data_IF_792303109715
#
_entry.id   IF_792303109715
#
_cell.length_a   1.000
_cell.length_b   1.000
_cell.length_c   1.000
_cell.angle_alpha   90.00
_cell.angle_beta   90.00
_cell.angle_gamma   90.00
#
_symmetry.space_group_name_H-M   'P 1'
#
loop_
_entity.id
_entity.type
_entity.pdbx_description
1 polymer ?
#
# COMPACT_ATOMS: atom_id res chain seq x y z
N UNK A 1 -5.50 10.24 18.79
CA UNK A 1 -4.87 9.13 18.49
C UNK A 1 -5.54 8.16 17.28
N UNK A 2 -7.01 8.47 17.32
CA UNK A 2 -7.45 7.72 16.32
C UNK A 2 -7.21 8.17 14.58
N UNK A 3 -7.40 9.85 14.74
CA UNK A 3 -6.69 10.94 13.55
C UNK A 3 -5.59 10.80 13.07
N UNK A 4 -4.59 10.61 13.87
CA UNK A 4 -3.53 10.19 13.55
C UNK A 4 -3.07 8.93 12.76
N UNK A 5 -3.45 7.92 13.42
CA UNK A 5 -3.35 6.72 12.83
C UNK A 5 -4.11 6.44 11.32
N UNK A 6 -5.22 7.17 11.31
CA UNK A 6 -5.92 7.32 9.91
C UNK A 6 -5.08 8.18 8.84
N UNK A 7 -4.68 9.39 9.11
CA UNK A 7 -3.92 10.26 8.79
C UNK A 7 -2.55 9.33 8.26
N UNK A 8 -1.79 8.40 8.87
CA UNK A 8 -0.75 7.52 8.61
C UNK A 8 -1.01 6.62 7.75
N UNK A 9 -2.12 5.68 7.86
CA UNK A 9 -2.70 4.72 6.52
C UNK A 9 -2.70 5.55 5.63
N UNK A 10 -3.92 6.59 5.35
CA UNK A 10 -3.43 7.42 4.41
C UNK A 10 -2.51 7.55 3.63
N UNK A 11 -1.69 8.38 4.38
CA UNK A 11 -0.12 8.85 3.92
C UNK A 11 -0.01 7.50 3.21
N UNK A 12 0.56 5.84 3.65
CA UNK A 12 1.25 5.21 3.33
C UNK A 12 0.34 4.67 2.11
N UNK A 13 -0.74 4.44 2.41
CA UNK A 13 -1.55 4.25 0.71
C UNK A 13 -1.40 4.93 -0.40
N UNK A 14 -1.53 6.44 -0.23
CA UNK A 14 -0.95 7.55 -0.90
C UNK A 14 0.34 7.44 -1.73
N UNK A 15 0.75 7.16 -0.93
CA UNK A 15 2.38 6.91 -1.62
C UNK A 15 2.59 6.01 -2.33
N UNK A 16 2.12 4.59 -1.97
CA UNK A 16 1.67 3.26 -2.87
C UNK A 16 1.21 3.56 -3.93
N UNK A 17 0.40 4.22 -3.76
CA UNK A 17 -0.56 4.41 -4.84
C UNK A 17 0.61 5.45 -5.96
N UNK A 18 0.89 6.72 -5.89
CA UNK A 18 1.68 7.11 -6.40
C UNK A 18 2.97 6.50 -7.11
N UNK A 19 3.50 5.64 -5.99
CA UNK A 19 4.73 4.76 -6.94
C UNK A 19 4.42 3.83 -7.82
N UNK A 20 3.12 3.36 -7.34
CA UNK A 20 3.06 2.14 -7.97
C UNK A 20 2.17 2.78 -10.07
N UNK A 21 1.68 3.95 -10.06
CA UNK A 21 1.54 4.98 -10.84
C UNK A 21 2.29 4.98 -11.78
N UNK A 22 3.58 5.56 -11.18
CA UNK A 22 4.56 6.26 -11.58
C UNK A 22 5.36 4.90 -12.03
N UNK A 23 5.78 4.04 -11.69
CA UNK A 23 6.42 2.28 -11.87
C UNK A 23 5.59 2.11 -13.62
N UNK A 24 4.69 1.65 -13.27
CA UNK A 24 3.91 1.22 -14.30
C UNK A 24 3.58 2.30 -15.38
N UNK A 25 3.43 3.33 -15.23
CA UNK A 25 2.97 4.68 -16.41
C UNK A 25 4.28 5.17 -16.99
N UNK A 26 5.68 5.25 -16.54
CA UNK A 26 6.85 5.52 -16.79
C UNK A 26 7.63 4.56 -16.74
N UNK A 27 7.95 4.01 -16.19
CA UNK A 27 8.97 2.90 -16.24
C UNK A 27 8.98 1.79 -17.08
N UNK A 28 7.77 1.27 -16.38
CA UNK A 28 7.38 0.03 -17.41
C UNK A 28 6.36 -0.25 -18.41
N UNK A 29 6.01 1.05 -18.66
CA UNK A 29 4.95 1.16 -20.24
C UNK A 29 5.73 1.55 -21.55
N UNK A 30 5.57 0.27 -22.30
CA UNK A 30 6.40 0.80 -23.32
C UNK A 30 5.68 2.03 -24.13
N UNK A 31 4.52 2.14 -24.31
CA UNK A 31 4.15 3.01 -24.60
C UNK A 31 4.47 4.36 -24.12
N UNK A 32 5.05 4.91 -23.09
CA UNK A 32 5.73 6.26 -22.86
C UNK A 32 7.09 6.13 -23.48
N UNK A 33 8.53 5.10 -23.43
CA UNK A 33 9.30 4.94 -24.37
C UNK A 33 9.23 5.21 -25.62
N UNK A 34 7.61 4.72 -26.22
CA UNK A 34 7.67 4.83 -27.38
C UNK A 34 7.46 6.19 -28.19
N UNK A 35 6.51 7.10 -26.95
CA UNK A 35 6.23 8.30 -27.54
C UNK A 35 7.55 9.32 -27.25
N UNK A 36 8.40 8.97 -26.43
CA UNK A 36 9.89 9.89 -26.54
C UNK A 36 10.59 9.61 -28.39
N UNK A 37 10.62 8.81 -28.76
CA UNK A 37 11.98 8.17 -29.43
C UNK A 37 10.89 8.54 -31.23
N UNK A 38 9.85 9.66 -30.95
CA UNK A 38 9.36 10.27 -32.12
C UNK A 38 8.97 9.52 -33.47
N UNK A 39 7.90 8.87 -33.56
CA UNK A 39 7.91 8.12 -34.36
C UNK A 39 6.77 8.35 -35.58
N UNK A 40 7.26 8.23 -36.88
CA UNK A 40 6.40 8.61 -38.36
C UNK A 40 5.17 7.67 -38.64
N UNK A 41 4.67 6.59 -37.55
CA UNK A 41 3.34 5.89 -37.56
C UNK A 41 2.19 5.91 -36.73
N UNK A 42 1.36 6.25 -38.07
CA UNK A 42 0.13 6.89 -37.59
C UNK A 42 -0.90 6.35 -36.35
N UNK A 43 -0.63 5.07 -36.78
CA UNK A 43 -1.10 4.00 -35.65
C UNK A 43 -0.40 4.27 -34.32
N UNK A 44 0.96 4.40 -34.24
CA UNK A 44 1.99 4.13 -32.72
C UNK A 44 1.31 5.62 -32.26
N UNK A 45 1.54 6.79 -33.22
CA UNK A 45 0.74 8.31 -32.69
C UNK A 45 -0.65 7.89 -31.64
N UNK A 46 -1.40 7.29 -32.40
CA UNK A 46 -2.76 7.22 -31.93
C UNK A 46 -2.62 6.38 -30.55
N UNK A 47 -2.06 5.31 -30.43
CA UNK A 47 -1.90 4.24 -29.31
C UNK A 47 -1.02 5.14 -28.29
N UNK A 48 -0.19 5.89 -28.54
CA UNK A 48 0.51 7.17 -27.48
C UNK A 48 -0.18 7.68 -27.11
N UNK A 49 -0.95 8.36 -27.75
CA UNK A 49 -2.16 9.56 -27.75
C UNK A 49 -3.43 8.93 -26.76
N UNK A 50 -4.02 7.64 -27.20
CA UNK A 50 -4.39 6.97 -25.87
C UNK A 50 -4.27 6.74 -24.90
N UNK A 51 -2.73 6.43 -24.61
CA UNK A 51 -2.17 5.96 -23.49
C UNK A 51 -2.40 7.54 -22.63
N UNK A 52 -1.51 8.57 -23.09
CA UNK A 52 -1.59 9.94 -22.42
C UNK A 52 -3.20 10.18 -21.80
N UNK A 53 -4.13 10.25 -22.57
CA UNK A 53 -5.32 10.47 -22.19
C UNK A 53 -5.86 9.74 -20.85
N UNK A 54 -5.30 8.11 -21.10
CA UNK A 54 -5.54 7.22 -19.60
C UNK A 54 -5.00 8.09 -18.59
N UNK A 55 -3.43 8.25 -18.63
CA UNK A 55 -2.68 9.11 -17.92
C UNK A 55 -3.54 10.17 -16.82
N UNK A 56 -4.10 11.28 -17.97
CA UNK A 56 -4.63 12.40 -17.57
C UNK A 56 -5.89 12.33 -16.89
N UNK A 57 -6.40 11.29 -16.99
CA UNK A 57 -7.67 10.45 -16.86
C UNK A 57 -7.84 10.26 -15.42
N UNK A 58 -6.31 9.25 -14.84
CA UNK A 58 -5.92 8.87 -13.70
C UNK A 58 -4.97 9.52 -12.97
N UNK A 59 -4.74 10.95 -13.39
CA UNK A 59 -4.04 11.83 -12.70
C UNK A 59 -5.02 12.89 -12.00
N UNK A 60 -5.91 12.91 -13.05
CA UNK A 60 -6.89 14.82 -13.39
C UNK A 60 -7.89 14.52 -12.67
N UNK A 61 -8.51 13.10 -13.46
CA UNK A 61 -10.00 13.00 -12.76
C UNK A 61 -10.94 12.05 -11.82
N UNK A 62 -9.37 11.08 -11.24
CA UNK A 62 -10.03 10.06 -10.54
C UNK A 62 -8.51 9.68 -10.01
N UNK A 63 -9.00 8.49 -9.03
CA UNK A 63 -8.13 7.65 -8.59
C UNK A 63 -8.40 6.18 -9.63
N UNK A 64 -7.34 5.60 -10.32
CA UNK A 64 -7.08 4.43 -11.29
C UNK A 64 -7.46 3.38 -10.27
N UNK A 65 -8.67 2.67 -10.96
CA UNK A 65 -8.72 1.60 -9.91
C UNK A 65 -8.19 0.22 -9.75
N UNK A 66 -7.37 -0.36 -11.36
CA UNK A 66 -6.26 -1.24 -10.76
C UNK A 66 -5.33 -0.72 -9.53
N UNK A 67 -4.82 0.21 -9.98
CA UNK A 67 -3.88 0.63 -8.95
C UNK A 67 -4.12 1.27 -7.34
N UNK A 68 -5.56 1.63 -7.13
CA UNK A 68 -6.00 2.08 -6.25
C UNK A 68 -5.87 0.44 -5.26
N UNK A 69 -6.57 -0.60 -5.70
CA UNK A 69 -7.07 -1.80 -5.36
C UNK A 69 -5.41 -2.42 -5.37
N UNK A 70 -4.47 -2.66 -5.99
CA UNK A 70 -2.97 -2.79 -5.40
C UNK A 70 -2.17 -2.08 -4.15
N UNK A 71 -2.67 -0.67 -4.71
CA UNK A 71 -1.91 0.29 -3.64
C UNK A 71 -2.60 -0.24 -2.14
N UNK A 72 -4.20 -0.96 -2.05
CA UNK A 72 -4.53 -1.55 -0.64
C UNK A 72 -3.62 -2.66 -0.20
N UNK A 73 -2.31 -3.38 -1.00
CA UNK A 73 -2.03 -4.02 -0.55
C UNK A 73 -1.34 -3.26 0.77
N UNK A 74 0.07 -2.25 1.12
CA UNK A 74 0.33 -2.09 1.86
C UNK A 74 -0.30 -1.70 3.17
N UNK A 75 -1.32 -1.07 3.44
CA UNK A 75 -2.17 -0.21 4.47
C UNK A 75 -2.56 -2.36 5.17
N UNK A 76 -2.89 -3.10 3.90
CA UNK A 76 -2.86 -4.76 4.10
C UNK A 76 -2.02 -5.11 5.38
N UNK A 77 -0.45 -4.91 4.52
CA UNK A 77 0.84 -5.21 5.26
C UNK A 77 1.25 -4.43 6.67
N UNK A 78 0.82 -3.34 6.78
CA UNK A 78 0.97 -2.96 7.69
C UNK A 78 -0.18 -3.20 9.17
N UNK A 79 -1.44 -3.78 8.59
CA UNK A 79 -2.33 -4.31 9.49
C UNK A 79 -2.22 -5.49 10.15
N UNK A 80 -1.72 -6.32 8.46
CA UNK A 80 -0.39 -7.59 9.39
C UNK A 80 0.00 -7.13 10.23
N UNK A 81 1.35 -6.77 10.17
CA UNK A 81 2.25 -6.44 11.03
C UNK A 81 2.06 -6.20 12.07
N UNK A 82 1.12 -5.35 12.41
CA UNK A 82 0.84 -5.08 13.65
C UNK A 82 -0.26 -5.82 14.60
N UNK A 83 -0.64 -7.02 13.77
CA UNK A 83 -1.53 -8.36 14.11
C UNK A 83 0.06 -9.31 14.53
N UNK A 84 0.68 -9.78 14.01
CA UNK A 84 2.02 -10.17 14.38
C UNK A 84 2.63 -10.31 15.72
N UNK A 85 3.01 -8.76 15.52
CA UNK A 85 3.66 -8.09 16.64
C UNK A 85 2.53 -8.08 17.98
N UNK A 86 1.60 -8.01 17.90
CA UNK A 86 0.38 -8.40 19.20
C UNK A 86 0.37 -10.10 19.29
N UNK A 87 0.04 -10.55 18.47
CA UNK A 87 0.47 -12.28 18.49
C UNK A 87 1.70 -12.72 19.20
N UNK A 88 2.70 -12.17 19.05
CA UNK A 88 3.83 -12.39 19.61
C UNK A 88 4.36 -11.79 20.88
N UNK A 89 4.35 -10.48 21.60
CA UNK A 89 3.47 -10.30 22.58
C UNK A 89 2.99 -11.55 23.72
N UNK A 90 1.57 -11.82 22.71
CA UNK A 90 0.40 -12.34 23.68
C UNK A 90 1.46 -14.01 24.17
N UNK A 91 2.04 -14.87 22.43
CA UNK A 91 2.74 -16.05 22.87
C UNK A 91 3.79 -15.92 24.45
N UNK A 92 4.42 -14.77 24.35
CA UNK A 92 5.49 -14.30 25.03
C UNK A 92 5.09 -14.19 26.91
N UNK A 93 4.02 -13.81 26.59
CA UNK A 93 3.88 -13.48 27.86
C UNK A 93 2.97 -15.31 28.83
N UNK A 94 2.47 -15.79 27.65
CA UNK A 94 1.90 -17.10 28.07
C UNK A 94 2.45 -18.39 28.23
N UNK A 95 3.87 -18.07 27.98
CA UNK A 95 5.02 -18.91 27.57
C UNK A 95 4.90 -20.16 26.80
N UNK A 96 3.46 -19.88 25.61
CA UNK A 96 3.29 -20.86 24.54
C UNK A 96 4.07 -21.11 23.88
N UNK A 97 4.53 -22.81 24.05
CA UNK A 97 5.42 -23.16 22.28
C UNK A 97 5.16 -22.77 21.82
N UNK A 98 5.76 -21.95 20.66
CA UNK A 98 5.58 -21.37 19.17
C UNK A 98 5.35 -22.82 17.89
N UNK A 99 6.04 -23.90 17.99
CA UNK A 99 6.06 -25.00 18.08
C UNK A 99 4.58 -25.88 17.63
N UNK A 100 3.97 -25.49 18.85
CA UNK A 100 2.52 -25.88 19.41
C UNK A 100 1.47 -25.34 18.39
N UNK A 101 1.77 -23.77 18.41
CA UNK A 101 0.76 -23.30 17.40
C UNK A 101 1.53 -23.40 16.32
N UNK A 102 2.35 -23.75 15.75
CA UNK A 102 2.76 -24.14 14.28
C UNK A 102 1.94 -25.09 13.59
N UNK A 103 2.15 -26.11 14.56
CA UNK A 103 1.62 -27.72 14.59
C UNK A 103 0.42 -28.26 14.57
N UNK A 104 -0.38 -27.61 14.67
CA UNK A 104 -2.37 -27.51 15.14
C UNK A 104 -2.49 -26.33 14.11
N UNK A 105 -4.01 -27.02 13.31
CA UNK A 105 -4.82 -26.63 12.15
C UNK A 105 -5.39 -25.09 13.14
N UNK A 106 -4.77 -24.81 14.49
CA UNK A 106 -5.32 -23.72 14.76
C UNK A 106 -4.34 -22.38 14.31
N UNK A 107 -3.28 -22.68 13.38
CA UNK A 107 -2.40 -21.68 13.58
C UNK A 107 -3.41 -20.71 11.44
N UNK A 108 -3.89 -21.91 10.78
CA UNK A 108 -4.37 -21.37 9.72
C UNK A 108 -5.86 -20.47 10.54
N UNK A 109 -6.83 -21.23 11.37
CA UNK A 109 -7.53 -20.08 11.80
C UNK A 109 -6.92 -18.67 12.21
N UNK A 110 -5.76 -18.94 12.98
CA UNK A 110 -5.36 -17.76 13.65
C UNK A 110 -5.05 -16.34 12.02
N UNK A 111 -4.28 -17.30 11.23
CA UNK A 111 -4.31 -16.08 10.24
C UNK A 111 -5.52 -16.17 9.39
N UNK A 112 -6.78 -16.80 9.11
CA UNK A 112 -7.49 -16.66 8.69
C UNK A 112 -8.49 -15.30 9.66
N UNK A 113 -8.33 -15.17 11.21
CA UNK A 113 -8.63 -14.09 11.79
C UNK A 113 -8.10 -12.78 11.78
N UNK A 114 -6.75 -12.92 11.56
CA UNK A 114 -5.30 -12.03 11.46
C UNK A 114 -6.30 -10.98 9.64
N UNK A 115 -6.32 -11.97 8.53
CA UNK A 115 -6.59 -11.47 7.54
C UNK A 115 -8.23 -10.65 7.51
N UNK A 116 -9.23 -11.26 8.12
CA UNK A 116 -10.11 -10.66 8.39
C UNK A 116 -9.85 -8.83 9.56
N UNK A 117 -9.19 -9.33 10.24
CA UNK A 117 -9.03 -7.71 11.21
C UNK A 117 -8.33 -6.75 10.47
N UNK A 118 -7.29 -7.51 9.57
CA UNK A 118 -6.74 -6.47 8.78
C UNK A 118 -7.62 -5.80 7.63
N UNK A 119 -8.18 -6.39 7.37
CA UNK A 119 -9.69 -5.72 6.58
C UNK A 119 -10.32 -5.01 6.61
N UNK A 120 -11.06 -5.19 8.16
CA UNK A 120 -12.00 -4.59 8.81
C UNK A 120 -11.12 -2.94 9.47
N UNK A 121 -9.75 -2.93 9.55
CA UNK A 121 -9.01 -2.10 9.85
C UNK A 121 -9.04 -1.13 8.62
N UNK A 122 -8.52 -1.40 7.34
CA UNK A 122 -8.52 -1.20 6.69
C UNK A 122 -9.54 -0.37 5.71
N UNK A 123 -10.97 -0.97 5.75
CA UNK A 123 -12.34 -0.41 5.96
C UNK A 123 -12.67 0.60 6.33
N UNK A 124 -12.00 0.57 8.26
CA UNK A 124 -12.27 1.94 9.00
C UNK A 124 -11.85 3.13 8.84
N UNK A 125 -10.53 2.72 8.16
CA UNK A 125 -9.23 3.93 8.46
C UNK A 125 -9.21 4.38 6.82
N UNK A 126 -9.73 4.02 5.63
CA UNK A 126 -9.57 4.16 4.08
C UNK A 126 -10.88 4.55 3.62
N UNK A 127 -11.83 3.11 3.80
CA UNK A 127 -12.59 2.69 2.79
C UNK A 127 -13.93 3.89 3.10
N UNK A 128 -14.00 3.83 4.60
CA UNK A 128 -15.13 4.21 4.95
C UNK A 128 -15.69 5.79 4.32
N UNK A 129 -16.72 5.97 3.52
CA UNK A 129 -17.56 7.11 3.35
C UNK A 129 -16.58 7.68 2.41
N UNK A 130 -15.74 6.80 1.36
CA UNK A 130 -14.53 7.69 0.57
C UNK A 130 -13.38 7.97 0.89
N UNK A 131 -12.80 7.41 2.67
CA UNK A 131 -12.37 9.09 3.03
C UNK A 131 -10.87 9.09 2.56
N UNK A 132 -10.05 7.78 1.79
CA UNK A 132 -8.83 7.96 0.92
C UNK A 132 -8.81 8.78 0.21
N UNK A 133 -9.96 9.12 -1.03
CA UNK A 133 -10.43 10.03 -1.67
C UNK A 133 -10.29 12.06 -1.05
N UNK A 134 -10.73 12.37 0.18
CA UNK A 134 -10.46 13.59 0.31
C UNK A 134 -9.07 13.73 1.00
N UNK A 135 -8.20 12.73 1.61
CA UNK A 135 -7.09 12.75 1.94
C UNK A 135 -5.91 12.83 1.36
N UNK A 136 -6.64 12.21 -0.83
CA UNK A 136 -5.59 12.37 -1.48
C UNK A 136 -5.63 13.50 -2.00
N UNK A 137 -6.77 14.40 -2.21
CA UNK A 137 -6.59 15.85 -2.82
C UNK A 137 -6.45 16.79 -1.39
N UNK A 138 -6.39 16.15 -0.36
CA UNK A 138 -5.51 17.24 0.72
C UNK A 138 -3.92 17.12 0.40
N UNK A 139 -3.55 16.28 0.04
CA UNK A 139 -2.15 15.84 0.12
C UNK A 139 -1.66 16.56 -1.58
N UNK A 140 -2.36 16.37 -2.29
CA UNK A 140 -1.95 17.13 -3.71
C UNK A 140 -2.25 18.60 -3.38
N UNK A 141 -3.27 19.45 -2.63
CA UNK A 141 -2.91 20.28 -2.33
C UNK A 141 -2.27 20.86 -1.83
N UNK A 142 -1.50 20.12 -0.60
CA UNK A 142 -0.35 20.64 0.49
C UNK A 142 0.82 20.16 -0.16
N UNK A 143 0.82 19.66 -1.10
CA UNK A 143 2.45 19.22 -1.95
C UNK A 143 3.52 18.76 -1.40
N UNK A 144 3.20 18.19 0.14
CA UNK A 144 4.29 18.39 1.50
C UNK A 144 4.96 16.67 0.86
N UNK A 145 5.25 16.25 -0.39
CA UNK A 145 5.74 14.91 -0.94
C UNK A 145 6.99 14.62 -0.24
N UNK A 146 7.72 14.79 -0.01
CA UNK A 146 9.22 14.85 0.75
C UNK A 146 9.24 14.41 1.54
N UNK A 147 8.06 15.07 2.92
CA UNK A 147 7.31 14.77 4.29
C UNK A 147 6.34 13.33 4.35
N UNK A 148 5.79 12.90 3.04
CA UNK A 148 4.72 11.61 3.01
C UNK A 148 5.69 10.41 2.70
N UNK A 149 6.66 10.67 1.49
CA UNK A 149 7.88 9.75 1.46
C UNK A 149 8.67 9.34 2.41
N UNK A 150 9.05 10.48 3.09
CA UNK A 150 10.37 10.33 4.49
C UNK A 150 9.11 9.33 5.44
N UNK A 151 7.93 9.63 5.28
CA UNK A 151 7.01 8.91 6.49
C UNK A 151 7.42 7.16 6.03
N UNK A 152 6.44 7.06 4.58
CA UNK A 152 6.71 6.16 4.10
C UNK A 152 8.09 5.02 4.14
N UNK A 153 8.89 5.77 3.61
CA UNK A 153 10.28 4.98 3.78
C UNK A 153 10.47 4.33 5.59
N UNK A 154 10.54 5.54 6.51
CA UNK A 154 10.78 5.15 7.60
C UNK A 154 9.46 3.78 8.20
N UNK A 155 8.34 3.83 8.18
CA UNK A 155 7.47 3.15 8.21
C UNK A 155 8.12 1.69 7.51
N UNK A 156 8.49 1.52 5.99
CA UNK A 156 8.92 0.11 5.88
C UNK A 156 10.26 -0.23 6.52
N UNK A 157 11.46 0.78 6.69
CA UNK A 157 12.37 0.62 7.43
C UNK A 157 12.07 -0.36 8.79
N UNK A 158 11.16 0.16 9.56
CA UNK A 158 10.77 -0.16 11.10
C UNK A 158 9.75 -1.71 10.70
N UNK A 159 9.24 -1.59 9.50
CA UNK A 159 8.73 -3.19 9.50
C UNK A 159 9.53 -3.82 9.01
N UNK A 160 10.42 -3.58 8.33
CA UNK A 160 11.79 -4.83 7.52
C UNK A 160 12.93 -4.82 9.08
N UNK A 161 12.96 -4.10 9.91
CA UNK A 161 13.85 -4.17 11.06
C UNK A 161 13.42 -5.28 12.07
N UNK A 162 11.68 -5.17 11.95
CA UNK A 162 10.97 -5.82 12.99
C UNK A 162 10.98 -6.59 12.79
N UNK A 163 10.89 -7.35 12.00
CA UNK A 163 10.28 -8.63 10.87
C UNK A 163 11.98 -9.27 11.25
N UNK A 164 13.08 -8.62 10.62
CA UNK A 164 14.47 -9.14 10.85
C UNK A 164 14.87 -9.77 12.49
N UNK A 165 14.53 -8.85 13.10
CA UNK A 165 14.38 -8.80 14.48
C UNK A 165 13.80 -10.78 15.01
N UNK A 166 12.35 -10.40 14.73
CA UNK A 166 11.49 -11.47 14.89
C UNK A 166 12.00 -12.58 14.05
N UNK A 167 12.45 -12.85 13.30
CA UNK A 167 13.04 -14.00 12.59
C UNK A 167 14.61 -14.90 13.08
N UNK A 168 15.58 -13.29 13.69
CA UNK A 168 16.46 -13.83 13.95
C UNK A 168 16.27 -14.36 15.76
N UNK A 169 15.23 -14.06 16.21
CA UNK A 169 14.98 -14.55 17.52
C UNK A 169 14.29 -15.82 18.00
N UNK A 170 14.22 -16.87 16.51
CA UNK A 170 13.65 -17.66 16.70
C UNK A 170 14.91 -18.57 16.04
#
# INVERSE_FOLDING_TARGET
MRKLLEKYYNINYYCTYKLLFFIFWRMLNPLYWLSLLKWDNRYIKWLVSTGKKIEEGGMDKGIYLPYSTMALSTPCFISLWICCLVCLAYIKIFRISLLSILGNGVFILLLILIGICGYYVNEIFLLKGDKYKKYFAEFDKKKKYLLYYSIYVVSLIIQFATFYLLFSSV
#
